data_IF_509998392960
#
_entry.id   IF_509998392960
#
_cell.length_a   1.000
_cell.length_b   1.000
_cell.length_c   1.000
_cell.angle_alpha   90.00
_cell.angle_beta   90.00
_cell.angle_gamma   90.00
#
_symmetry.space_group_name_H-M   'P 1'
#
loop_
_entity.id
_entity.type
_entity.pdbx_description
1 polymer ?
#
# COMPACT_ATOMS: atom_id res chain seq x y z
N UNK A 1 8.86 7.58 -6.08
CA UNK A 1 9.70 6.78 -7.54
C UNK A 1 9.75 5.32 -7.51
N UNK A 2 10.23 4.94 -6.45
CA UNK A 2 10.90 3.40 -7.04
C UNK A 2 9.55 2.60 -6.81
N UNK A 3 8.28 2.82 -6.14
CA UNK A 3 7.30 2.27 -6.29
C UNK A 3 6.30 2.44 -7.90
N UNK A 4 6.73 3.77 -8.61
CA UNK A 4 6.18 3.70 -9.34
C UNK A 4 6.59 2.84 -10.66
N UNK A 5 8.17 2.13 -10.45
CA UNK A 5 9.08 1.63 -11.45
C UNK A 5 9.09 0.15 -10.57
N UNK A 6 7.97 -0.14 -9.82
CA UNK A 6 7.81 -1.60 -9.11
C UNK A 6 8.69 -1.86 -7.96
N UNK A 7 9.44 -1.08 -7.29
CA UNK A 7 10.44 -1.78 -6.56
C UNK A 7 10.01 -1.13 -5.21
N UNK A 8 8.74 -1.68 -4.88
CA UNK A 8 8.41 -1.82 -3.35
C UNK A 8 9.02 -2.65 -2.66
N UNK A 9 9.89 -3.67 -2.91
CA UNK A 9 10.76 -4.31 -1.98
C UNK A 9 11.74 -3.85 -1.91
N UNK A 10 12.25 -2.45 -2.47
CA UNK A 10 13.31 -1.58 -1.98
C UNK A 10 12.55 -0.28 -0.85
N UNK A 11 11.54 -0.44 -1.14
CA UNK A 11 10.72 1.01 -0.32
C UNK A 11 10.44 -0.03 0.83
N UNK A 12 10.45 -1.32 0.94
CA UNK A 12 10.02 -1.88 2.27
C UNK A 12 11.07 -1.85 2.94
N UNK A 13 12.35 -2.66 2.59
CA UNK A 13 13.82 -2.74 3.22
C UNK A 13 13.87 -1.42 4.11
N UNK A 14 13.99 -0.38 3.22
CA UNK A 14 14.25 0.88 3.56
C UNK A 14 13.53 1.73 4.64
N UNK A 15 12.32 1.06 4.65
CA UNK A 15 11.26 1.37 5.93
C UNK A 15 11.40 0.85 7.15
N UNK A 16 11.84 -0.76 6.79
CA UNK A 16 11.46 -1.42 8.17
C UNK A 16 12.98 -1.62 8.66
N UNK A 17 14.27 -0.88 8.29
CA UNK A 17 15.74 -0.88 9.10
C UNK A 17 15.37 0.10 10.49
N UNK A 18 16.29 -0.57 11.46
CA UNK A 18 16.08 -0.32 13.03
C UNK A 18 17.52 0.55 13.11
N UNK A 19 18.57 0.77 11.94
CA UNK A 19 20.17 0.95 12.58
C UNK A 19 19.75 2.66 12.38
N UNK A 20 20.35 3.83 12.36
CA UNK A 20 20.87 4.68 11.96
C UNK A 20 21.03 5.14 11.07
N UNK A 21 20.74 5.80 10.15
CA UNK A 21 19.49 6.54 9.97
C UNK A 21 18.20 5.97 9.37
N UNK A 22 16.90 5.73 9.86
CA UNK A 22 15.92 5.38 9.79
C UNK A 22 14.63 5.74 10.56
N UNK A 23 13.23 5.22 10.06
CA UNK A 23 12.88 5.66 10.90
C UNK A 23 12.51 4.70 12.33
N UNK A 24 12.62 3.42 12.02
CA UNK A 24 12.29 2.63 12.87
C UNK A 24 13.72 2.74 13.93
N UNK A 25 14.93 3.37 13.51
CA UNK A 25 15.79 3.69 14.88
C UNK A 25 14.63 4.84 15.66
N UNK A 26 14.47 5.78 15.21
CA UNK A 26 14.14 7.01 16.21
C UNK A 26 12.61 6.25 16.68
N UNK A 27 11.82 5.48 16.19
CA UNK A 27 10.69 4.63 17.37
C UNK A 27 11.32 4.55 18.12
N UNK A 28 12.70 3.34 18.06
CA UNK A 28 13.15 2.21 18.94
C UNK A 28 13.87 2.86 20.09
N UNK A 29 14.15 4.30 19.79
CA UNK A 29 14.59 5.17 20.81
C UNK A 29 13.10 6.39 21.55
N UNK A 30 12.19 5.90 21.25
CA UNK A 30 10.95 6.17 21.67
C UNK A 30 10.42 7.31 21.45
N UNK A 31 10.55 8.02 19.54
CA UNK A 31 9.71 9.07 19.25
C UNK A 31 8.36 8.27 18.80
N UNK A 32 7.62 9.33 19.81
CA UNK A 32 5.92 9.02 19.33
C UNK A 32 5.25 9.83 18.14
N UNK A 33 6.76 10.99 17.36
CA UNK A 33 6.07 11.67 15.90
C UNK A 33 7.28 11.73 15.75
N UNK A 34 7.48 12.36 13.99
CA UNK A 34 8.33 12.20 13.29
C UNK A 34 9.06 13.61 13.87
N UNK A 35 10.21 12.79 13.74
CA UNK A 35 11.70 13.78 14.02
C UNK A 35 12.23 14.93 12.98
N UNK A 36 12.79 15.82 13.21
CA UNK A 36 13.70 16.82 12.34
C UNK A 36 14.85 16.10 11.59
N UNK A 37 15.61 15.43 12.55
CA UNK A 37 16.68 14.56 12.31
C UNK A 37 16.57 13.07 12.11
N UNK A 38 16.81 12.22 11.18
CA UNK A 38 16.64 10.79 11.50
C UNK A 38 17.28 10.21 12.58
N UNK A 39 17.91 10.73 13.18
CA UNK A 39 18.80 10.04 14.66
C UNK A 39 18.17 10.86 15.88
N UNK A 40 16.97 11.11 15.71
CA UNK A 40 16.06 11.90 16.70
C UNK A 40 14.93 10.79 17.34
N UNK A 41 15.07 10.53 19.02
CA UNK A 41 15.44 11.30 19.52
C UNK A 41 17.35 10.90 20.25
N UNK A 42 17.94 10.96 19.96
CA UNK A 42 19.56 9.75 20.04
C UNK A 42 20.24 10.31 19.42
N UNK A 43 21.01 11.56 19.03
CA UNK A 43 21.65 11.57 18.05
C UNK A 43 23.05 11.09 17.61
N UNK A 44 22.93 10.06 16.80
CA UNK A 44 23.96 9.23 16.65
C UNK A 44 25.31 9.78 16.13
N UNK A 45 25.17 10.87 15.69
CA UNK A 45 26.55 12.21 14.90
C UNK A 45 26.75 13.06 15.86
N UNK A 46 26.90 12.91 16.71
CA UNK A 46 27.27 13.97 17.70
C UNK A 46 26.74 15.79 17.30
N UNK A 47 25.51 15.35 16.71
CA UNK A 47 24.83 16.65 16.31
C UNK A 47 24.13 17.10 17.61
N UNK A 48 23.44 18.32 17.55
CA UNK A 48 22.58 18.78 18.87
C UNK A 48 20.85 18.04 18.81
N UNK A 49 20.50 18.16 19.60
CA UNK A 49 18.90 17.16 19.83
C UNK A 49 17.87 18.62 19.01
N UNK A 50 17.36 17.99 17.59
CA UNK A 50 16.47 18.83 16.87
C UNK A 50 15.06 18.51 17.46
N UNK A 51 14.19 19.08 16.78
CA UNK A 51 13.03 18.82 16.78
C UNK A 51 12.27 17.56 16.87
N UNK A 52 11.56 17.24 18.08
CA UNK A 52 11.46 15.98 17.84
C UNK A 52 9.62 15.43 17.67
N UNK A 53 8.92 16.61 16.36
CA UNK A 53 7.73 16.47 16.20
C UNK A 53 8.21 17.58 15.10
N UNK A 54 8.36 17.24 13.74
CA UNK A 54 8.80 17.70 12.72
C UNK A 54 7.69 16.49 11.38
N UNK A 55 7.03 17.01 10.42
CA UNK A 55 6.57 16.88 9.41
C UNK A 55 7.10 16.07 8.15
N UNK A 56 8.55 17.01 7.67
CA UNK A 56 9.01 16.81 6.74
C UNK A 56 9.03 15.40 6.36
N UNK A 57 9.16 14.14 7.00
CA UNK A 57 9.47 12.77 6.83
C UNK A 57 8.31 12.21 6.49
N UNK A 58 7.46 12.82 6.61
CA UNK A 58 5.33 12.00 6.26
C UNK A 58 5.40 11.15 5.60
N UNK A 59 6.43 11.48 4.19
CA UNK A 59 6.41 11.20 2.90
C UNK A 59 5.93 9.40 2.56
N UNK A 60 6.51 9.02 3.77
CA UNK A 60 6.09 7.56 4.21
C UNK A 60 4.65 7.39 4.29
N UNK A 61 3.63 7.75 4.49
CA UNK A 61 2.55 7.70 4.55
C UNK A 61 1.81 7.51 3.57
N UNK A 62 2.27 7.99 2.35
CA UNK A 62 1.85 8.17 1.08
C UNK A 62 2.18 6.59 0.25
N UNK A 63 3.66 6.13 0.70
CA UNK A 63 3.44 4.82 0.32
C UNK A 63 2.83 3.80 1.00
N UNK A 64 2.28 3.66 2.31
CA UNK A 64 1.54 2.81 3.26
C UNK A 64 0.02 2.92 2.40
N UNK A 65 -0.36 4.21 2.02
CA UNK A 65 -1.71 4.33 1.68
C UNK A 65 -1.85 4.12 0.39
N UNK A 66 -0.54 4.57 -0.26
CA UNK A 66 -1.43 4.79 -2.10
C UNK A 66 -0.64 3.51 -2.64
N UNK A 67 0.27 2.87 -2.25
CA UNK A 67 1.43 1.79 -2.88
C UNK A 67 0.99 0.31 -1.61
N UNK A 68 1.28 0.32 -0.10
CA UNK A 68 1.48 -0.58 0.51
C UNK A 68 -0.17 -1.25 0.89
N UNK A 69 -1.25 -0.19 0.93
CA UNK A 69 -2.93 -0.54 0.84
C UNK A 69 -3.12 -0.27 -1.06
N UNK A 70 -2.65 0.41 -1.53
CA UNK A 70 -2.83 0.22 -3.00
C UNK A 70 -3.91 1.28 -3.10
N UNK A 71 -4.14 2.66 -2.10
CA UNK A 71 -5.51 3.30 -2.40
C UNK A 71 -5.34 4.39 -3.19
N UNK A 72 -5.33 4.47 -4.33
CA UNK A 72 -4.88 5.47 -5.53
C UNK A 72 -5.76 5.96 -6.46
N UNK A 73 -6.44 7.64 -6.72
CA UNK A 73 -7.08 7.85 -7.52
C UNK A 73 -6.46 7.81 -8.74
N UNK A 74 -7.26 7.79 -10.07
CA UNK A 74 -6.34 8.09 -11.31
C UNK A 74 -6.35 9.58 -11.62
N UNK A 75 -4.80 9.62 -12.36
CA UNK A 75 -4.83 10.86 -12.70
C UNK A 75 -5.75 12.26 -13.05
N UNK A 76 -6.87 11.51 -13.84
CA UNK A 76 -7.89 12.62 -14.28
C UNK A 76 -9.11 12.25 -13.20
N UNK A 77 -8.52 11.48 -12.15
CA UNK A 77 -9.63 11.74 -11.32
C UNK A 77 -9.95 12.54 -10.25
N UNK A 78 -11.43 13.41 -10.52
CA UNK A 78 -11.75 14.42 -9.40
C UNK A 78 -12.42 13.86 -7.68
N UNK A 79 -11.70 14.19 -6.56
CA UNK A 79 -13.03 13.60 -5.87
C UNK A 79 -13.02 12.24 -5.52
N UNK A 80 -11.97 11.08 -5.79
CA UNK A 80 -11.76 10.03 -5.36
C UNK A 80 -13.18 9.27 -6.53
N UNK A 81 -13.22 9.72 -7.42
CA UNK A 81 -14.56 8.90 -8.62
C UNK A 81 -13.87 7.68 -9.25
N UNK A 82 -12.84 8.11 -9.28
CA UNK A 82 -12.05 6.86 -10.40
C UNK A 82 -10.74 6.75 -9.71
N UNK A 83 -10.90 5.35 -9.03
CA UNK A 83 -9.36 4.89 -8.48
C UNK A 83 -8.86 3.32 -8.97
N UNK A 84 -7.75 3.97 -8.77
CA UNK A 84 -6.97 2.54 -9.08
C UNK A 84 -6.50 1.78 -7.07
N UNK A 85 -6.75 0.69 -7.26
CA UNK A 85 -6.87 -0.23 -6.49
C UNK A 85 -5.83 -1.54 -6.85
N UNK A 86 -4.47 -0.85 -6.33
CA UNK A 86 -3.12 -2.04 -6.80
C UNK A 86 -1.90 -1.68 -5.55
N UNK A 87 -2.23 -2.38 -4.91
CA UNK A 87 -1.87 -2.89 -3.55
C UNK A 87 -0.34 -3.54 -4.01
N UNK A 88 0.70 -3.08 -3.54
CA UNK A 88 1.91 -3.65 -3.23
C UNK A 88 2.39 -4.32 -2.52
N UNK A 89 2.76 -5.82 -3.18
CA UNK A 89 3.07 -7.50 -2.55
C UNK A 89 3.87 -6.92 -2.14
N UNK A 90 4.85 -6.54 -0.83
CA UNK A 90 5.91 -7.03 -0.28
C UNK A 90 6.19 -8.81 0.26
N UNK A 91 7.43 -9.16 0.80
CA UNK A 91 7.32 -10.53 1.06
C UNK A 91 7.50 -10.90 2.68
N UNK A 92 7.64 -9.54 3.77
CA UNK A 92 7.54 -9.53 4.85
C UNK A 92 6.41 -8.89 5.50
N UNK A 93 5.14 -8.46 5.20
CA UNK A 93 3.90 -8.17 5.17
C UNK A 93 2.57 -9.48 4.62
N UNK A 94 2.17 -9.90 5.65
CA UNK A 94 1.42 -11.13 5.16
C UNK A 94 -0.33 -10.10 5.26
N UNK A 95 -0.24 -9.13 6.11
CA UNK A 95 -1.55 -8.66 6.21
C UNK A 95 -1.37 -7.16 5.88
N UNK A 96 -2.56 -6.63 5.36
CA UNK A 96 -2.56 -5.05 5.45
C UNK A 96 -4.02 -4.92 5.81
N UNK A 97 -4.63 -3.92 6.25
CA UNK A 97 -6.21 -3.09 6.27
C UNK A 97 -5.78 -1.85 6.27
N UNK A 98 -6.66 -0.51 5.63
CA UNK A 98 -6.78 0.75 5.89
C UNK A 98 -8.02 0.57 5.00
N UNK A 99 -8.72 1.87 6.08
CA UNK A 99 -9.89 2.23 5.73
C UNK A 99 -9.44 3.61 5.75
N UNK A 100 -9.81 4.27 4.76
CA UNK A 100 -9.78 5.97 4.19
C UNK A 100 -11.18 6.52 4.00
N UNK A 101 -11.41 7.14 4.71
CA UNK A 101 -12.72 8.53 4.32
C UNK A 101 -12.33 9.71 3.38
N UNK A 102 -13.10 9.62 2.10
CA UNK A 102 -13.01 10.74 1.59
C UNK A 102 -14.69 11.70 1.61
N UNK A 103 -15.09 12.10 1.17
CA UNK A 103 -15.62 13.16 0.72
C UNK A 103 -17.43 12.53 0.08
N UNK A 104 -16.77 11.36 -0.79
CA UNK A 104 -18.28 10.32 -1.45
C UNK A 104 -18.51 9.49 0.14
N UNK A 105 -17.33 9.55 0.94
CA UNK A 105 -17.64 7.95 1.96
C UNK A 105 -16.50 7.33 2.12
N UNK A 106 -16.48 5.97 2.47
CA UNK A 106 -15.69 5.14 2.85
C UNK A 106 -14.93 4.35 2.09
N UNK A 107 -13.50 4.13 2.13
CA UNK A 107 -12.88 3.57 0.80
C UNK A 107 -12.27 2.26 2.17
N UNK A 108 -12.24 0.78 2.01
CA UNK A 108 -11.58 0.31 2.40
C UNK A 108 -10.91 -0.81 1.78
N UNK A 109 -9.74 -1.48 2.00
CA UNK A 109 -8.76 -1.98 1.10
C UNK A 109 -8.00 -3.34 2.39
N UNK A 110 -8.31 -4.22 2.19
CA UNK A 110 -7.53 -5.25 2.87
C UNK A 110 -7.37 -6.64 1.96
N UNK A 111 -5.82 -6.84 2.10
CA UNK A 111 -5.22 -7.92 1.75
C UNK A 111 -4.80 -8.79 2.54
N UNK A 112 -4.65 -10.24 2.25
CA UNK A 112 -3.78 -11.17 3.18
C UNK A 112 -3.16 -11.81 1.93
N UNK A 113 -1.86 -12.52 2.29
CA UNK A 113 -1.32 -13.34 1.81
C UNK A 113 -1.06 -14.48 3.00
N UNK A 114 -1.12 -15.76 2.53
CA UNK A 114 -1.19 -17.33 3.19
C UNK A 114 0.04 -17.65 2.41
N UNK A 115 1.25 -17.82 2.00
CA UNK A 115 2.12 -18.49 1.42
C UNK A 115 1.55 -18.15 -0.07
N UNK A 116 1.27 -18.86 -0.69
CA UNK A 116 0.65 -17.98 -2.40
C UNK A 116 -0.32 -17.95 -2.77
N UNK A 117 -1.66 -17.58 -1.70
CA UNK A 117 -2.82 -17.70 -1.40
C UNK A 117 -2.70 -16.40 -1.26
N UNK A 118 -3.65 -15.51 -2.57
CA UNK A 118 -3.57 -14.45 -1.90
C UNK A 118 -5.21 -13.80 -1.99
N UNK A 119 -5.91 -12.75 -0.97
CA UNK A 119 -7.00 -12.66 -0.91
C UNK A 119 -7.01 -11.11 -0.79
N UNK A 120 -7.81 -10.58 -1.62
CA UNK A 120 -8.37 -8.36 -1.32
C UNK A 120 -9.50 -8.38 -1.07
N UNK A 121 -9.56 -7.65 -0.24
CA UNK A 121 -11.40 -7.22 -0.05
C UNK A 121 -10.99 -5.74 -0.62
N UNK A 122 -12.34 -5.56 -1.14
CA UNK A 122 -12.64 -3.67 -1.67
C UNK A 122 -13.59 -3.25 -1.31
N UNK A 123 -13.94 -1.84 -0.97
CA UNK A 123 -15.26 -1.45 -0.22
C UNK A 123 -15.29 -0.23 -0.74
N UNK A 124 -16.24 0.40 -1.96
CA UNK A 124 -15.87 1.42 -2.86
C UNK A 124 -17.39 2.53 -2.10
N UNK A 125 -17.40 3.72 -2.12
CA UNK A 125 -18.47 4.38 -1.37
C UNK A 125 -19.37 4.42 -2.38
N UNK A 126 -20.34 4.92 -2.68
CA UNK A 126 -21.69 5.14 -4.01
C UNK A 126 -21.13 5.95 -4.85
N UNK A 127 -21.12 5.65 -6.22
CA UNK A 127 -20.70 7.14 -7.06
C UNK A 127 -19.01 7.10 -7.47
N UNK A 128 -18.11 5.70 -6.71
CA UNK A 128 -17.17 6.03 -7.19
C UNK A 128 -17.29 4.67 -7.97
N UNK A 129 -16.00 3.98 -8.66
CA UNK A 129 -15.67 3.64 -9.57
C UNK A 129 -13.84 2.92 -9.41
N UNK A 130 -13.49 1.85 -9.74
CA UNK A 130 -12.10 1.31 -9.43
C UNK A 130 -11.71 0.11 -10.04
N UNK A 131 -10.46 0.67 -11.08
CA UNK A 131 -9.37 -0.45 -11.43
C UNK A 131 -9.07 -1.09 -10.29
N UNK A 132 -9.76 -2.76 -10.26
CA UNK A 132 -8.80 -3.43 -9.21
C UNK A 132 -7.98 -4.29 -10.00
N UNK A 133 -6.28 -4.64 -8.97
CA UNK A 133 -5.34 -5.29 -9.72
C UNK A 133 -4.74 -6.16 -8.87
N UNK A 134 -5.44 -7.11 -9.15
CA UNK A 134 -5.30 -8.70 -8.06
C UNK A 134 -4.34 -8.99 -9.16
N UNK A 135 -3.00 -9.66 -8.01
CA UNK A 135 -1.51 -10.21 -8.56
C UNK A 135 -2.34 -11.61 -8.84
N UNK A 136 -2.26 -12.69 -10.54
CA UNK A 136 -1.98 -13.84 -10.49
C UNK A 136 -2.98 -13.53 -11.61
N UNK A 137 -2.96 -14.21 -12.69
CA UNK A 137 -3.87 -14.73 -13.72
C UNK A 137 -4.96 -15.59 -13.56
N UNK A 138 -5.03 -16.29 -12.18
CA UNK A 138 -6.11 -17.14 -11.89
C UNK A 138 -7.19 -16.49 -11.11
N UNK A 139 -6.60 -14.65 -11.13
CA UNK A 139 -7.58 -14.18 -9.94
C UNK A 139 -9.24 -14.21 -10.39
N UNK A 140 -9.86 -14.32 -9.07
CA UNK A 140 -11.51 -14.61 -9.48
C UNK A 140 -12.30 -13.51 -8.16
N UNK A 141 -13.64 -13.22 -8.68
CA UNK A 141 -14.27 -11.93 -7.85
C UNK A 141 -15.60 -13.26 -7.34
N UNK A 142 -15.89 -13.02 -6.00
CA UNK A 142 -17.43 -13.01 -5.16
C UNK A 142 -18.89 -13.28 -6.53
N UNK A 143 -18.68 -12.05 -6.94
CA UNK A 143 -19.75 -11.89 -8.52
C UNK A 143 -19.23 -12.61 -9.40
N UNK A 144 -18.35 -13.72 -9.65
CA UNK A 144 -18.40 -13.91 -11.10
C UNK A 144 -18.01 -13.11 -12.07
N UNK A 145 -18.33 -13.55 -13.14
CA UNK A 145 -18.13 -12.95 -14.84
C UNK A 145 -19.43 -11.57 -14.82
N UNK A 146 -20.27 -11.23 -14.03
CA UNK A 146 -20.85 -9.98 -13.70
C UNK A 146 -20.18 -8.72 -13.45
N UNK A 147 -18.88 -8.47 -13.67
CA UNK A 147 -17.58 -7.48 -14.06
C UNK A 147 -16.95 -7.51 -14.79
N UNK A 148 -16.43 -6.61 -15.22
CA UNK A 148 -15.69 -6.39 -16.76
C UNK A 148 -14.23 -6.63 -16.07
N UNK A 149 -13.50 -8.12 -16.94
CA UNK A 149 -12.29 -8.57 -16.83
C UNK A 149 -11.33 -8.29 -17.70
N UNK A 150 -10.05 -7.42 -16.95
CA UNK A 150 -9.28 -7.80 -18.26
C UNK A 150 -7.43 -8.39 -17.73
N UNK A 151 -7.18 -9.06 -18.29
CA UNK A 151 -5.92 -10.29 -18.06
C UNK A 151 -4.61 -9.22 -18.50
N UNK A 152 -3.68 -9.29 -17.76
CA UNK A 152 -2.03 -8.26 -18.13
C UNK A 152 -1.42 -8.62 -17.40
N UNK A 153 -0.72 -9.64 -17.68
CA UNK A 153 0.38 -10.31 -16.80
C UNK A 153 1.37 -9.41 -15.98
N UNK A 154 1.59 -9.32 -14.47
CA UNK A 154 1.10 -10.75 -14.19
C UNK A 154 -0.13 -10.47 -13.60
N UNK A 155 -0.93 -9.78 -13.79
CA UNK A 155 -2.23 -9.27 -12.82
C UNK A 155 -3.27 -9.52 -14.05
N UNK A 156 -4.52 -9.70 -13.05
CA UNK A 156 -6.18 -9.45 -13.58
C UNK A 156 -6.40 -7.97 -13.30
N UNK A 157 -7.38 -7.78 -13.77
CA UNK A 157 -7.77 -6.35 -14.10
C UNK A 157 -9.38 -6.18 -13.31
N UNK A 158 -10.15 -6.03 -12.25
CA UNK A 158 -11.33 -6.07 -12.76
C UNK A 158 -11.90 -4.43 -12.52
N UNK A 159 -13.14 -4.52 -13.12
CA UNK A 159 -13.53 -2.83 -13.32
C UNK A 159 -14.80 -3.00 -11.87
N UNK A 160 -14.81 -2.25 -11.19
CA UNK A 160 -16.09 -2.08 -10.24
C UNK A 160 -17.04 -1.10 -10.06
N UNK A 161 -17.74 -0.76 -9.72
CA UNK A 161 -18.81 0.06 -9.19
C UNK A 161 -18.62 0.21 -7.67
N UNK A 162 -19.48 0.56 -7.18
CA UNK A 162 -19.73 1.17 -5.81
C UNK A 162 -20.13 -0.10 -5.07
N UNK A 163 -19.88 -1.04 -4.18
CA UNK A 163 -19.97 -2.20 -3.30
C UNK A 163 -18.68 -2.61 -2.81
N UNK A 164 -18.54 -3.52 -2.08
CA UNK A 164 -17.92 -4.72 -1.48
C UNK A 164 -17.76 -6.14 -2.20
N UNK A 165 -16.86 -6.20 -2.35
CA UNK A 165 -15.77 -6.87 -3.24
C UNK A 165 -14.67 -8.17 -2.70
N UNK A 166 -15.16 -9.48 -2.67
CA UNK A 166 -13.61 -10.28 -2.42
C UNK A 166 -13.15 -10.32 -3.78
N UNK A 167 -11.88 -10.70 -3.89
CA UNK A 167 -10.76 -10.81 -5.09
C UNK A 167 -10.14 -11.58 -4.37
N UNK A 168 -9.27 -13.16 -5.09
CA UNK A 168 -9.00 -14.29 -4.44
C UNK A 168 -7.64 -14.60 -5.86
N UNK A 169 -6.61 -15.18 -5.85
CA UNK A 169 -5.76 -15.59 -6.61
C UNK A 169 -4.68 -16.39 -6.13
N UNK A 170 -3.76 -16.96 -6.81
CA UNK A 170 -2.26 -17.74 -6.35
C UNK A 170 -1.30 -16.80 -7.01
N UNK A 171 -0.59 -16.21 -6.14
CA UNK A 171 0.65 -14.93 -6.92
C UNK A 171 1.87 -16.13 -6.98
N UNK A 172 2.47 -15.92 -7.98
CA UNK A 172 3.82 -16.51 -7.88
C UNK A 172 4.87 -15.55 -7.44
N UNK A 173 5.61 -16.17 -5.69
CA UNK A 173 6.32 -15.98 -5.63
C UNK A 173 7.66 -15.43 -5.88
N UNK A 174 8.35 -14.19 -6.34
CA UNK A 174 8.83 -14.18 -7.06
C UNK A 174 10.20 -14.01 -6.35
N UNK A 175 11.54 -15.73 -6.18
CA UNK A 175 12.23 -15.55 -5.52
C UNK A 175 13.66 -15.63 -6.72
N UNK A 176 13.61 -13.72 -6.88
CA UNK A 176 15.17 -13.21 -6.92
C UNK A 176 15.74 -12.37 -6.02
N UNK A 177 16.14 -12.56 -5.62
CA UNK A 177 17.46 -11.92 -5.20
C UNK A 177 18.68 -13.01 -5.62
N UNK A 178 19.28 -12.30 -6.25
CA UNK A 178 20.71 -12.64 -6.38
C UNK A 178 21.58 -11.08 -5.73
#
# INVERSE_FOLDING_TARGET
MLSFYGHDDIVYDFLSRTDSPSYGYAIIHGATSLTEDWDGPAPARGQPLASQNHFSFGAVDEWLMCSLAGIKQTANSIDYRVLDIKPAIVENISHVKVTYRTTRGWIETQWNRAGTDFTLKVMLPYGSIANVYVPGMDATSDYGTLIQVRKTEPMTIFKIESGSYTFKSVISVNTKRN
#
